data_IF_447740621758
#
_entry.id   IF_447740621758
#
_cell.length_a   1.000
_cell.length_b   1.000
_cell.length_c   1.000
_cell.angle_alpha   90.00
_cell.angle_beta   90.00
_cell.angle_gamma   90.00
#
_symmetry.space_group_name_H-M   'P 1'
#
loop_
_entity.id
_entity.type
_entity.pdbx_description
1 polymer ?
#
# COMPACT_ATOMS: atom_id res chain seq x y z
N UNK A 1 -12.37 7.72 -8.43
CA UNK A 1 -12.52 6.11 -8.32
C UNK A 1 -10.88 5.89 -7.40
N UNK A 2 -10.97 5.01 -6.37
CA UNK A 2 -9.71 4.88 -5.65
C UNK A 2 -8.83 4.05 -6.32
N UNK A 3 -7.24 3.99 -6.76
CA UNK A 3 -6.53 2.89 -6.97
C UNK A 3 -5.74 2.42 -5.36
N UNK A 4 -6.06 1.31 -5.25
CA UNK A 4 -4.58 0.87 -4.51
C UNK A 4 -3.44 0.55 -4.59
N UNK A 5 -2.45 0.49 -3.51
CA UNK A 5 -0.84 0.40 -4.04
C UNK A 5 -0.23 -1.05 -3.96
N UNK A 6 -1.61 -1.55 -3.78
CA UNK A 6 -1.38 -3.01 -3.70
C UNK A 6 -1.23 -3.95 -5.56
N UNK A 7 -0.45 -4.06 -5.60
CA UNK A 7 -1.22 -5.30 -6.61
C UNK A 7 0.27 -6.51 -7.00
N UNK A 8 -0.31 -7.18 -7.66
CA UNK A 8 0.71 -8.32 -8.80
C UNK A 8 0.09 -8.09 -10.43
N UNK A 9 1.20 -8.39 -11.07
CA UNK A 9 0.93 -8.71 -13.03
C UNK A 9 2.33 -9.29 -12.94
N UNK A 10 2.16 -10.14 -14.31
CA UNK A 10 2.69 -11.55 -14.82
C UNK A 10 2.75 -12.01 -15.49
N UNK A 11 3.90 -10.90 -16.91
CA UNK A 11 3.69 -11.64 -18.51
C UNK A 11 4.83 -12.99 -18.47
N UNK A 12 4.57 -13.35 -19.89
CA UNK A 12 5.27 -14.34 -20.78
C UNK A 12 5.26 -14.47 -21.68
N UNK A 13 6.33 -13.57 -22.34
CA UNK A 13 6.82 -13.71 -23.62
C UNK A 13 7.80 -14.85 -24.45
N UNK A 14 7.29 -15.19 -25.34
CA UNK A 14 8.20 -16.53 -26.08
C UNK A 14 9.05 -15.63 -27.33
N UNK A 15 10.19 -16.28 -26.98
CA UNK A 15 11.06 -15.60 -28.45
C UNK A 15 11.43 -16.81 -28.91
N UNK A 16 12.22 -16.85 -30.38
CA UNK A 16 12.36 -18.30 -30.77
C UNK A 16 13.46 -19.24 -29.94
N UNK A 17 14.22 -18.75 -29.32
CA UNK A 17 15.49 -19.52 -28.09
C UNK A 17 15.03 -19.23 -26.38
N UNK A 18 14.14 -18.17 -26.20
CA UNK A 18 13.95 -17.93 -24.84
C UNK A 18 12.36 -18.17 -24.55
N UNK A 19 12.21 -18.51 -23.39
CA UNK A 19 11.32 -18.09 -22.58
C UNK A 19 11.37 -16.69 -21.59
N UNK A 20 10.95 -16.45 -21.72
CA UNK A 20 10.87 -14.80 -20.86
C UNK A 20 9.52 -14.34 -20.25
N UNK A 21 10.05 -14.24 -18.63
CA UNK A 21 8.97 -14.39 -17.27
C UNK A 21 9.09 -12.94 -16.61
N UNK A 22 8.34 -12.22 -16.87
CA UNK A 22 8.16 -10.78 -16.28
C UNK A 22 7.42 -10.38 -15.13
N UNK A 23 7.48 -10.27 -13.66
CA UNK A 23 6.66 -10.14 -12.19
C UNK A 23 7.45 -8.97 -12.00
N UNK A 24 6.07 -8.29 -11.73
CA UNK A 24 6.13 -7.43 -10.97
C UNK A 24 5.09 -7.18 -9.97
N UNK A 25 5.81 -6.81 -8.53
CA UNK A 25 5.05 -6.60 -7.22
C UNK A 25 4.61 -5.30 -6.92
N UNK A 26 3.89 -5.03 -6.87
CA UNK A 26 4.17 -3.64 -5.73
C UNK A 26 2.90 -3.14 -4.33
N UNK A 27 3.68 -2.70 -3.48
CA UNK A 27 3.69 -2.79 -2.30
C UNK A 27 3.71 -1.24 -1.90
N UNK A 28 2.96 -1.16 -0.29
CA UNK A 28 2.58 0.49 -0.33
C UNK A 28 3.84 0.90 0.24
N UNK A 29 4.42 2.17 -0.16
CA UNK A 29 5.72 2.86 0.12
C UNK A 29 5.26 4.02 -0.15
N UNK A 30 5.98 5.18 0.80
CA UNK A 30 5.45 6.53 0.63
C UNK A 30 6.15 7.30 -1.12
N UNK A 31 7.75 6.41 -1.04
CA UNK A 31 7.86 7.29 -2.40
C UNK A 31 8.13 6.00 -2.90
N UNK A 32 7.89 6.32 -4.54
CA UNK A 32 8.49 5.17 -5.67
C UNK A 32 9.93 4.29 -5.25
N UNK A 33 10.03 3.52 -4.94
CA UNK A 33 11.07 1.97 -4.52
C UNK A 33 11.11 1.30 -5.83
N UNK A 34 12.28 1.19 -6.79
CA UNK A 34 12.38 -0.35 -7.58
C UNK A 34 13.30 -0.87 -7.38
N UNK A 35 13.06 -2.13 -6.79
CA UNK A 35 13.64 -3.30 -6.55
C UNK A 35 14.07 -4.02 -7.97
N UNK A 36 14.93 -4.36 -8.39
CA UNK A 36 14.83 -5.09 -9.91
C UNK A 36 16.14 -6.36 -9.97
N UNK A 37 15.15 -7.05 -10.15
CA UNK A 37 16.15 -8.91 -9.79
C UNK A 37 16.38 -8.67 -11.55
N UNK A 38 17.15 -8.36 -12.38
CA UNK A 38 17.33 -8.66 -13.68
C UNK A 38 18.40 -9.36 -14.43
N UNK A 39 18.46 -10.45 -15.31
CA UNK A 39 19.60 -11.46 -15.70
C UNK A 39 20.97 -10.15 -16.10
N UNK A 40 21.89 -10.33 -15.63
CA UNK A 40 23.25 -9.62 -15.76
C UNK A 40 23.27 -9.12 -17.37
N UNK A 41 22.69 -10.08 -18.19
CA UNK A 41 22.92 -9.99 -19.86
C UNK A 41 22.13 -8.20 -20.08
N UNK A 42 20.87 -8.21 -19.51
CA UNK A 42 20.20 -6.88 -20.03
C UNK A 42 20.33 -5.79 -18.40
N UNK A 43 21.15 -5.76 -17.58
CA UNK A 43 21.57 -4.86 -16.80
C UNK A 43 21.54 -3.08 -17.48
N UNK A 44 22.50 -3.60 -18.57
CA UNK A 44 22.43 -2.16 -18.89
C UNK A 44 21.25 -1.59 -19.57
N UNK A 45 20.13 -2.36 -19.41
CA UNK A 45 18.80 -1.53 -19.84
C UNK A 45 17.50 -1.27 -18.94
N UNK A 46 18.60 -1.52 -17.31
CA UNK A 46 17.82 -1.74 -15.93
C UNK A 46 16.89 -0.17 -15.90
N UNK A 47 17.97 0.64 -16.65
CA UNK A 47 17.61 2.44 -16.41
C UNK A 47 16.13 2.59 -17.43
N UNK A 48 16.27 2.09 -18.73
CA UNK A 48 15.04 2.16 -19.30
C UNK A 48 13.55 1.65 -18.59
N UNK A 49 13.85 0.41 -18.02
CA UNK A 49 12.86 0.15 -17.79
C UNK A 49 12.23 0.23 -16.60
N UNK A 50 13.27 0.96 -15.34
CA UNK A 50 12.76 1.87 -14.32
C UNK A 50 11.93 2.86 -14.52
N UNK A 51 12.55 3.53 -15.66
CA UNK A 51 11.10 4.86 -16.29
C UNK A 51 10.17 4.56 -16.93
N UNK A 52 9.70 3.41 -17.47
CA UNK A 52 8.87 3.26 -17.54
C UNK A 52 7.87 2.79 -16.68
N UNK A 53 8.73 1.70 -16.11
CA UNK A 53 7.35 1.44 -14.48
C UNK A 53 7.26 2.97 -13.70
N UNK A 54 8.47 3.43 -13.23
CA UNK A 54 7.89 4.43 -12.73
C UNK A 54 7.05 5.40 -13.17
N UNK A 55 7.01 6.17 -14.22
CA UNK A 55 5.86 6.74 -14.90
C UNK A 55 4.44 6.24 -14.77
N UNK A 56 4.39 4.80 -14.91
CA UNK A 56 3.06 3.82 -15.02
C UNK A 56 2.83 3.98 -13.45
N UNK A 57 3.32 3.57 -12.78
CA UNK A 57 2.99 3.25 -10.95
C UNK A 57 3.21 4.48 -9.99
N UNK A 58 3.48 5.29 -10.59
CA UNK A 58 3.71 7.05 -9.16
C UNK A 58 4.41 6.95 -8.35
N UNK A 59 3.96 5.70 -7.94
CA UNK A 59 4.06 5.40 -5.51
C UNK A 59 4.15 4.18 -5.41
N UNK A 60 4.62 3.75 -4.49
CA UNK A 60 5.47 2.26 -3.92
C UNK A 60 6.11 1.99 -4.26
N UNK A 61 6.58 0.56 -3.35
CA UNK A 61 7.63 -0.38 -3.78
C UNK A 61 7.52 -1.33 -4.67
N UNK A 62 8.40 -1.51 -5.53
CA UNK A 62 7.99 -2.19 -6.39
C UNK A 62 9.11 -3.80 -6.63
N UNK A 63 8.73 -4.71 -6.62
CA UNK A 63 9.68 -5.77 -7.45
C UNK A 63 9.56 -5.83 -8.56
N UNK A 64 10.38 -6.02 -9.72
CA UNK A 64 10.39 -6.43 -10.81
C UNK A 64 11.19 -7.44 -10.39
N UNK A 65 10.94 -8.40 -11.28
CA UNK A 65 11.80 -9.60 -11.20
C UNK A 65 11.60 -10.74 -12.64
N UNK A 66 12.84 -10.71 -13.72
CA UNK A 66 12.69 -11.06 -15.11
C UNK A 66 13.41 -12.36 -14.55
N UNK A 67 12.96 -13.34 -15.48
CA UNK A 67 13.22 -14.61 -15.33
C UNK A 67 13.58 -14.86 -17.27
N UNK A 68 14.76 -15.46 -17.62
CA UNK A 68 15.15 -16.01 -18.89
C UNK A 68 15.10 -17.78 -18.81
N UNK A 69 14.61 -18.43 -19.59
CA UNK A 69 14.47 -19.74 -19.65
C UNK A 69 14.56 -20.42 -21.36
N UNK A 70 15.98 -20.63 -21.35
CA UNK A 70 16.82 -20.77 -22.54
C UNK A 70 15.93 -22.25 -22.81
N UNK A 71 15.64 -22.28 -24.16
CA UNK A 71 14.47 -23.12 -24.75
C UNK A 71 14.98 -24.28 -25.93
N UNK A 72 16.19 -23.70 -26.33
CA UNK A 72 17.42 -24.13 -27.66
C UNK A 72 18.43 -24.49 -26.67
N UNK A 73 19.45 -25.41 -27.40
CA UNK A 73 20.35 -25.99 -27.31
C UNK A 73 21.62 -25.33 -27.01
N UNK A 74 21.43 -24.05 -27.74
CA UNK A 74 22.72 -23.03 -27.43
C UNK A 74 23.38 -22.61 -26.39
N UNK A 75 24.19 -23.14 -26.18
CA UNK A 75 25.04 -22.95 -24.91
C UNK A 75 25.99 -22.07 -25.04
N UNK A 76 25.44 -20.76 -24.56
CA UNK A 76 26.24 -19.47 -24.19
C UNK A 76 27.77 -19.78 -24.26
N UNK A 77 28.70 -20.70 -23.89
CA UNK A 77 29.59 -21.21 -23.49
C UNK A 77 30.64 -21.94 -24.55
N UNK A 78 31.36 -20.77 -25.21
CA UNK A 78 32.30 -21.19 -26.36
C UNK A 78 33.92 -21.18 -25.70
N UNK A 79 34.27 -22.41 -26.33
CA UNK A 79 35.64 -22.86 -25.91
C UNK A 79 37.08 -21.79 -26.28
N UNK A 80 37.52 -20.96 -25.15
CA UNK A 80 38.51 -19.41 -25.27
C UNK A 80 39.09 -20.54 -26.11
N UNK A 81 39.53 -20.59 -27.43
CA UNK A 81 40.39 -21.06 -28.25
C UNK A 81 42.08 -21.25 -27.90
N UNK A 82 42.22 -19.35 -27.67
CA UNK A 82 43.42 -18.79 -27.23
C UNK A 82 44.30 -19.63 -26.00
N UNK A 83 43.37 -19.27 -25.46
CA UNK A 83 43.06 -19.88 -23.61
C UNK A 83 43.79 -21.07 -23.77
N UNK A 84 43.38 -21.99 -24.43
CA UNK A 84 43.17 -23.77 -24.40
C UNK A 84 44.60 -23.79 -25.48
N UNK A 85 44.77 -22.95 -26.08
CA UNK A 85 46.20 -23.34 -26.96
C UNK A 85 47.26 -22.94 -26.34
N UNK A 86 47.03 -21.57 -25.46
CA UNK A 86 48.20 -21.33 -24.71
C UNK A 86 48.68 -22.65 -23.26
N UNK A 87 47.45 -23.12 -22.61
CA UNK A 87 47.51 -23.90 -21.76
C UNK A 87 48.05 -25.40 -22.44
N UNK A 88 47.97 -25.39 -23.47
CA UNK A 88 48.04 -26.80 -24.53
C UNK A 88 50.18 -26.55 -25.04
N UNK A 89 50.63 -25.51 -25.08
CA UNK A 89 51.43 -25.36 -25.36
C UNK A 89 52.44 -25.22 -24.04
N UNK A 90 51.64 -24.72 -23.02
CA UNK A 90 52.35 -24.77 -21.31
C UNK A 90 52.82 -26.15 -20.79
N UNK A 91 52.06 -26.74 -21.26
CA UNK A 91 51.64 -28.04 -20.82
C UNK A 91 52.67 -29.06 -21.04
N UNK A 92 52.59 -28.78 -22.94
CA UNK A 92 53.84 -29.48 -23.89
C UNK A 92 55.43 -29.34 -24.06
N UNK A 93 55.61 -28.11 -22.93
CA UNK A 93 56.95 -27.71 -22.38
C UNK A 93 57.27 -28.13 -21.14
N UNK A 94 56.63 -28.94 -20.16
CA UNK A 94 56.51 -29.64 -19.10
C UNK A 94 56.88 -31.38 -19.39
N UNK A 95 55.97 -31.88 -20.08
CA UNK A 95 55.45 -33.11 -20.01
C UNK A 95 55.49 -33.20 -21.63
N UNK A 96 56.25 -34.71 -22.05
CA UNK A 96 55.59 -35.20 -23.69
C UNK A 96 54.43 -36.07 -23.30
N UNK A 97 53.60 -35.41 -23.84
CA UNK A 97 52.55 -36.25 -23.54
C UNK A 97 51.18 -35.52 -24.97
N UNK A 98 50.45 -36.68 -25.17
CA UNK A 98 49.41 -36.53 -26.56
C UNK A 98 49.17 -34.96 -26.77
N UNK A 99 48.95 -34.68 -27.66
CA UNK A 99 47.67 -34.09 -27.81
C UNK A 99 46.36 -33.35 -27.61
N UNK A 100 46.02 -34.90 -27.55
CA UNK A 100 44.91 -35.40 -27.00
C UNK A 100 44.47 -35.61 -25.12
N UNK A 101 45.66 -35.82 -24.47
CA UNK A 101 45.57 -35.26 -23.05
C UNK A 101 45.52 -34.02 -23.22
N UNK A 102 46.76 -33.65 -23.82
CA UNK A 102 47.03 -31.84 -23.66
C UNK A 102 45.65 -31.24 -23.85
N UNK A 103 44.83 -31.36 -24.33
CA UNK A 103 43.49 -30.71 -24.41
C UNK A 103 42.33 -30.87 -23.48
N UNK A 104 42.46 -32.77 -22.95
CA UNK A 104 41.44 -32.93 -21.97
C UNK A 104 41.98 -31.99 -20.39
N UNK A 105 43.14 -31.51 -20.50
CA UNK A 105 43.45 -30.97 -19.36
C UNK A 105 43.61 -29.81 -19.32
N UNK A 106 43.93 -28.88 -20.91
CA UNK A 106 43.64 -27.55 -21.16
C UNK A 106 42.20 -27.19 -21.24
N UNK A 107 41.34 -27.69 -21.24
CA UNK A 107 39.49 -27.61 -21.07
C UNK A 107 39.25 -27.71 -19.53
N UNK A 108 40.40 -28.15 -19.08
CA UNK A 108 39.61 -28.64 -17.11
C UNK A 108 40.36 -26.53 -16.44
N UNK A 109 41.20 -26.13 -17.03
CA UNK A 109 41.76 -25.25 -16.85
C UNK A 109 40.99 -23.80 -16.79
N UNK A 110 41.35 -23.28 -15.56
CA UNK A 110 40.62 -21.59 -15.65
C UNK A 110 40.34 -20.88 -17.22
N UNK A 111 39.16 -20.05 -17.50
CA UNK A 111 39.07 -19.09 -18.59
C UNK A 111 39.03 -19.96 -19.81
N UNK A 112 39.32 -21.32 -19.46
CA UNK A 112 39.02 -22.31 -20.96
C UNK A 112 37.50 -22.21 -22.03
N UNK A 113 36.82 -22.17 -21.23
CA UNK A 113 35.41 -21.84 -21.93
C UNK A 113 35.03 -20.29 -22.03
N UNK A 114 34.67 -19.44 -22.36
CA UNK A 114 34.74 -18.13 -22.88
C UNK A 114 32.84 -17.89 -22.96
N UNK A 115 32.19 -17.75 -21.88
CA UNK A 115 30.85 -17.06 -22.15
C UNK A 115 31.32 -15.85 -23.30
N UNK A 116 30.41 -15.61 -24.18
CA UNK A 116 30.49 -14.40 -25.29
C UNK A 116 29.60 -13.85 -24.53
N UNK A 117 29.44 -12.28 -24.22
CA UNK A 117 28.69 -11.34 -23.59
C UNK A 117 27.78 -11.15 -25.47
N UNK A 118 26.91 -11.84 -25.62
CA UNK A 118 26.46 -11.24 -27.06
C UNK A 118 25.78 -9.93 -26.35
N UNK A 119 25.96 -8.84 -27.78
CA UNK A 119 25.37 -8.00 -27.54
C UNK A 119 23.84 -7.75 -27.24
N UNK A 120 23.49 -6.76 -26.37
CA UNK A 120 21.53 -7.16 -26.33
C UNK A 120 21.05 -6.96 -27.72
N UNK A 121 20.57 -8.05 -27.95
CA UNK A 121 19.84 -8.10 -29.25
C UNK A 121 18.70 -6.91 -29.01
N UNK A 122 18.08 -5.88 -29.76
CA UNK A 122 17.40 -4.95 -29.77
C UNK A 122 15.78 -5.61 -29.78
N UNK A 123 15.99 -6.51 -30.75
CA UNK A 123 14.37 -7.37 -30.95
C UNK A 123 14.25 -7.86 -29.69
N UNK A 124 15.41 -8.40 -29.00
CA UNK A 124 15.10 -8.91 -28.08
C UNK A 124 14.42 -8.20 -26.87
N UNK A 125 14.98 -7.19 -26.37
CA UNK A 125 15.01 -6.10 -25.44
C UNK A 125 13.63 -5.72 -25.56
N UNK A 126 13.10 -5.67 -27.30
CA UNK A 126 11.50 -4.67 -27.78
C UNK A 126 10.58 -5.69 -27.20
N UNK A 127 10.73 -7.39 -26.98
CA UNK A 127 10.30 -8.29 -26.67
C UNK A 127 9.79 -7.85 -25.30
N UNK A 128 11.01 -7.70 -24.59
CA UNK A 128 11.21 -7.77 -22.77
C UNK A 128 10.25 -6.29 -22.24
N UNK A 129 10.44 -5.40 -23.01
CA UNK A 129 9.48 -3.97 -22.82
C UNK A 129 7.75 -4.41 -23.46
N UNK A 130 7.79 -4.71 -24.02
CA UNK A 130 6.16 -5.59 -24.28
C UNK A 130 5.66 -6.19 -23.27
N UNK A 131 6.63 -7.57 -22.59
CA UNK A 131 6.23 -7.90 -21.32
C UNK A 131 5.88 -6.71 -20.23
N UNK A 132 7.24 -6.39 -20.07
CA UNK A 132 6.66 -5.51 -18.84
C UNK A 132 5.72 -4.35 -18.94
N UNK A 133 5.22 -4.27 -20.33
CA UNK A 133 4.15 -2.89 -20.04
C UNK A 133 2.44 -4.30 -20.43
N UNK A 134 2.29 -5.47 -20.55
CA UNK A 134 1.51 -6.25 -20.29
C UNK A 134 1.14 -6.72 -18.89
N UNK A 135 2.59 -6.97 -18.19
CA UNK A 135 2.45 -7.03 -16.41
C UNK A 135 2.26 -6.07 -15.67
N UNK A 136 2.76 -4.55 -16.46
CA UNK A 136 1.70 -3.12 -16.11
C UNK A 136 0.45 -3.21 -16.06
N UNK A 137 -0.23 -3.57 -17.84
CA UNK A 137 -1.36 -3.71 -17.62
C UNK A 137 -2.31 -4.31 -16.30
N UNK A 138 -1.66 -5.34 -16.44
CA UNK A 138 -1.88 -6.37 -15.13
C UNK A 138 -2.25 -5.92 -13.69
N UNK A 139 -1.00 -5.38 -13.18
CA UNK A 139 -1.03 -4.70 -11.86
C UNK A 139 -1.82 -3.86 -11.98
N UNK A 140 -1.82 -2.78 -12.94
CA UNK A 140 -3.20 -1.58 -12.43
C UNK A 140 -4.20 -2.52 -12.87
N UNK A 141 -5.08 -3.55 -13.05
CA UNK A 141 -5.96 -3.85 -13.77
C UNK A 141 -6.59 -4.63 -11.78
N UNK A 142 -5.66 -5.26 -11.52
CA UNK A 142 -5.46 -5.58 -9.51
C UNK A 142 -5.64 -4.55 -8.84
N UNK A 143 -5.24 -3.78 -9.41
CA UNK A 143 -5.09 -2.07 -8.19
C UNK A 143 -6.32 -1.55 -8.14
N UNK A 144 -7.10 -0.99 -9.60
CA UNK A 144 -8.29 -0.98 -9.93
C UNK A 144 -9.22 -1.22 -9.20
N UNK A 145 -9.32 -3.03 -9.74
CA UNK A 145 -10.38 -4.06 -8.49
C UNK A 145 -10.29 -4.15 -7.15
N UNK A 146 -8.97 -3.87 -6.80
CA UNK A 146 -8.30 -4.10 -5.37
C UNK A 146 -9.23 -2.27 -4.78
N UNK A 147 -8.92 -1.49 -5.51
CA UNK A 147 -9.74 -0.02 -5.24
C UNK A 147 -10.98 0.23 -4.83
N UNK A 148 -11.81 -0.58 -5.82
CA UNK A 148 -13.01 -1.11 -5.70
C UNK A 148 -13.81 -1.58 -4.67
N UNK A 149 -12.79 -2.92 -4.29
CA UNK A 149 -13.20 -3.18 -2.66
C UNK A 149 -13.10 -2.21 -1.88
N UNK A 150 -11.85 -2.05 -1.33
CA UNK A 150 -11.57 -0.46 -0.48
C UNK A 150 -12.77 0.43 -0.45
N UNK A 151 -13.04 0.80 -1.89
CA UNK A 151 -14.41 1.74 -1.54
C UNK A 151 -15.93 1.43 -1.23
N UNK A 152 -15.93 0.40 -0.96
CA UNK A 152 -16.99 -0.45 -0.72
C UNK A 152 -17.09 -0.83 0.84
N UNK A 153 -15.64 -1.22 1.38
CA UNK A 153 -15.69 -0.87 2.69
C UNK A 153 -15.32 0.12 3.46
N UNK A 154 -14.61 1.29 2.99
CA UNK A 154 -15.01 2.42 3.32
C UNK A 154 -16.50 3.30 3.60
N UNK A 155 -16.81 3.09 2.43
CA UNK A 155 -18.19 3.34 2.55
C UNK A 155 -19.44 2.50 3.78
N UNK A 156 -18.75 1.34 3.72
CA UNK A 156 -19.52 0.63 5.26
C UNK A 156 -19.08 1.16 6.69
N UNK A 157 -18.07 1.71 6.47
CA UNK A 157 -17.34 2.17 8.20
C UNK A 157 -18.44 3.59 8.11
N UNK A 158 -18.16 4.12 7.23
CA UNK A 158 -18.49 5.44 7.64
C UNK A 158 -20.40 5.54 7.39
N UNK A 159 -21.10 4.73 6.63
CA UNK A 159 -22.02 4.65 7.22
C UNK A 159 -22.69 3.68 8.44
N UNK A 160 -21.59 3.04 9.01
CA UNK A 160 -21.73 2.47 10.18
C UNK A 160 -21.55 3.58 11.55
N UNK A 161 -20.32 4.42 11.28
CA UNK A 161 -20.30 5.74 12.20
C UNK A 161 -21.47 7.12 12.05
N UNK A 162 -22.23 6.94 10.82
CA UNK A 162 -23.22 7.64 10.81
C UNK A 162 -24.59 7.12 11.59
N UNK A 163 -24.85 6.16 11.24
CA UNK A 163 -25.82 5.21 12.41
C UNK A 163 -25.54 5.00 13.57
N UNK A 164 -24.72 4.49 14.23
CA UNK A 164 -24.01 5.37 15.70
C UNK A 164 -24.21 6.87 16.00
N UNK A 165 -24.06 7.63 14.79
CA UNK A 165 -24.44 9.21 15.68
C UNK A 165 -25.77 9.52 15.74
N UNK A 166 -26.52 8.72 14.75
CA UNK A 166 -28.09 8.71 14.86
C UNK A 166 -28.96 8.25 16.15
N UNK A 167 -28.08 7.56 16.79
CA UNK A 167 -27.90 6.23 17.76
C UNK A 167 -27.77 7.75 19.20
N UNK A 168 -26.27 8.41 18.77
CA UNK A 168 -26.17 9.56 19.75
C UNK A 168 -26.58 10.61 20.14
N UNK A 169 -27.76 11.02 18.80
CA UNK A 169 -28.64 11.59 18.73
C UNK A 169 -30.15 11.20 19.68
N UNK A 170 -30.13 10.13 19.64
CA UNK A 170 -31.50 9.56 20.27
C UNK A 170 -31.34 9.73 21.85
N UNK A 171 -30.12 9.23 22.22
CA UNK A 171 -29.48 8.91 23.78
C UNK A 171 -29.37 10.35 24.57
N UNK A 172 -28.99 11.52 23.52
CA UNK A 172 -28.91 13.23 23.92
C UNK A 172 -29.61 13.35 25.11
N UNK A 173 -31.22 13.06 24.58
CA UNK A 173 -32.23 13.66 25.81
C UNK A 173 -31.96 13.06 27.18
N UNK A 174 -31.93 11.84 27.02
CA UNK A 174 -31.64 11.16 28.68
C UNK A 174 -30.48 11.05 29.13
N UNK A 175 -29.50 12.04 28.87
CA UNK A 175 -28.52 12.43 29.44
C UNK A 175 -28.46 13.74 30.23
N UNK A 176 -29.27 14.53 29.08
CA UNK A 176 -29.76 15.69 30.14
C UNK A 176 -30.55 15.78 30.88
N UNK A 177 -31.81 15.17 31.59
CA UNK A 177 -32.00 14.22 32.24
C UNK A 177 -31.19 14.14 33.20
N UNK A 178 -30.15 12.99 32.68
CA UNK A 178 -29.58 11.97 34.09
C UNK A 178 -28.66 13.39 35.04
N UNK A 179 -28.21 14.09 33.97
CA UNK A 179 -27.56 15.36 34.56
C UNK A 179 -28.44 16.12 35.40
N UNK A 180 -29.83 16.53 34.80
CA UNK A 180 -30.42 17.50 36.10
C UNK A 180 -30.61 16.59 37.32
N UNK A 181 -31.27 15.15 37.33
CA UNK A 181 -31.63 14.41 38.48
C UNK A 181 -30.05 14.47 39.06
N UNK A 182 -29.03 14.42 38.93
CA UNK A 182 -27.71 14.20 39.77
C UNK A 182 -27.44 15.63 40.34
N UNK A 183 -27.66 16.30 39.71
CA UNK A 183 -27.31 17.89 40.37
C UNK A 183 -28.78 18.13 41.37
N UNK A 184 -30.03 18.04 41.20
CA UNK A 184 -31.16 17.52 41.91
C UNK A 184 -30.81 17.12 43.34
N UNK A 185 -30.00 15.65 43.21
CA UNK A 185 -29.71 14.92 44.05
C UNK A 185 -29.24 15.74 45.33
N UNK A 186 -28.15 16.38 44.77
CA UNK A 186 -26.61 16.92 45.58
C UNK A 186 -26.89 18.27 45.90
N UNK A 187 -27.94 18.73 45.63
CA UNK A 187 -28.52 19.88 46.40
C UNK A 187 -29.78 19.22 47.36
N UNK A 188 -30.12 18.43 47.16
CA UNK A 188 -31.68 17.94 47.95
C UNK A 188 -30.81 17.21 49.44
N UNK A 189 -29.68 16.63 48.89
CA UNK A 189 -28.46 16.33 50.22
C UNK A 189 -27.99 17.59 51.10
N UNK A 190 -28.05 18.68 50.45
CA UNK A 190 -27.40 20.14 51.32
C UNK A 190 -28.59 21.01 52.17
N UNK A 191 -28.73 20.52 53.11
CA UNK A 191 -29.63 20.95 54.53
C UNK A 191 -29.95 22.45 54.39
N UNK A 192 -29.09 23.04 53.60
CA UNK A 192 -29.87 24.69 53.51
C UNK A 192 -30.63 25.06 52.39
N UNK A 193 -31.45 25.77 52.51
CA UNK A 193 -32.35 26.64 51.70
C UNK A 193 -31.71 26.69 50.26
N UNK A 194 -31.29 25.71 49.21
CA UNK A 194 -30.54 26.58 48.40
C UNK A 194 -31.25 27.60 47.30
N UNK A 195 -30.79 28.23 47.00
CA UNK A 195 -31.23 29.65 46.05
C UNK A 195 -31.37 29.08 44.88
N UNK A 196 -32.69 28.86 44.43
CA UNK A 196 -33.44 28.28 43.12
C UNK A 196 -32.37 29.09 42.16
N UNK A 197 -32.39 30.52 42.01
CA UNK A 197 -32.06 30.96 41.21
C UNK A 197 -29.92 30.68 40.58
N UNK A 198 -29.94 30.49 41.84
CA UNK A 198 -28.17 29.85 41.97
C UNK A 198 -27.91 28.42 41.40
N UNK A 199 -28.98 27.64 41.43
CA UNK A 199 -29.05 26.34 40.89
C UNK A 199 -29.88 26.51 39.53
N UNK A 200 -30.51 27.40 38.71
CA UNK A 200 -31.02 27.55 37.47
C UNK A 200 -29.63 27.40 36.84
N UNK A 201 -28.92 28.88 37.52
CA UNK A 201 -27.31 29.15 36.98
C UNK A 201 -26.48 27.63 36.66
N UNK A 202 -26.01 26.65 37.83
CA UNK A 202 -25.83 25.77 37.35
C UNK A 202 -25.78 25.25 36.51
N UNK A 203 -27.17 24.82 36.57
CA UNK A 203 -28.26 23.96 35.24
C UNK A 203 -27.35 24.37 34.23
N UNK A 204 -27.49 25.53 33.69
CA UNK A 204 -27.64 26.50 32.38
C UNK A 204 -25.69 25.94 31.94
N UNK A 205 -25.00 26.36 33.14
CA UNK A 205 -23.46 26.55 33.01
C UNK A 205 -23.10 24.78 32.67
N UNK A 206 -23.48 24.11 33.05
CA UNK A 206 -23.63 22.37 33.21
C UNK A 206 -23.90 21.94 31.78
N UNK A 207 -25.34 22.46 31.11
CA UNK A 207 -25.51 22.08 30.38
C UNK A 207 -24.77 22.58 28.68
N UNK A 208 -24.21 23.51 28.92
CA UNK A 208 -23.43 24.69 27.92
C UNK A 208 -22.22 23.90 27.98
N UNK A 209 -21.64 23.62 29.46
CA UNK A 209 -20.76 22.62 29.20
C UNK A 209 -20.38 21.12 28.39
N UNK A 210 -21.65 20.50 28.61
CA UNK A 210 -21.99 19.30 28.87
C UNK A 210 -22.50 19.37 26.80
N UNK A 211 -22.58 20.28 26.23
CA UNK A 211 -23.37 20.35 24.92
C UNK A 211 -22.37 20.36 23.77
N UNK A 212 -22.73 18.85 23.30
CA UNK A 212 -22.65 18.81 22.01
C UNK A 212 -22.71 18.52 20.68
N UNK A 213 -24.03 19.69 20.76
CA UNK A 213 -25.02 19.67 19.07
C UNK A 213 -23.18 20.45 18.56
N UNK A 214 -23.30 21.23 18.38
CA UNK A 214 -22.03 21.48 17.54
C UNK A 214 -20.94 20.31 16.55
N UNK A 215 -20.52 19.44 17.88
CA UNK A 215 -19.75 18.25 17.69
C UNK A 215 -20.63 17.41 16.72
N UNK A 216 -21.87 17.03 16.97
CA UNK A 216 -22.93 16.19 16.50
C UNK A 216 -23.01 16.88 14.72
N UNK A 217 -23.34 18.26 14.86
CA UNK A 217 -23.41 18.95 13.35
C UNK A 217 -22.03 18.77 12.76
N UNK A 218 -20.47 19.05 13.32
CA UNK A 218 -19.31 18.91 12.72
C UNK A 218 -19.12 17.46 11.89
N UNK A 219 -19.15 16.01 12.74
CA UNK A 219 -19.11 14.79 13.02
C UNK A 219 -20.00 14.80 11.64
N UNK A 220 -21.22 15.23 11.36
CA UNK A 220 -22.15 14.69 10.28
C UNK A 220 -21.93 15.05 8.86
N UNK A 221 -20.98 16.65 9.43
CA UNK A 221 -20.29 17.64 8.08
C UNK A 221 -19.46 16.56 7.79
N UNK A 222 -18.77 16.16 8.64
CA UNK A 222 -17.55 15.52 8.18
C UNK A 222 -17.38 14.39 7.48
N UNK A 223 -18.57 13.46 8.37
CA UNK A 223 -18.84 12.15 7.23
C UNK A 223 -19.35 12.15 5.71
N UNK A 224 -20.11 13.41 5.68
CA UNK A 224 -20.79 14.01 4.14
C UNK A 224 -19.59 14.21 2.99
N UNK A 225 -18.41 14.81 3.99
CA UNK A 225 -17.62 15.45 3.06
C UNK A 225 -16.75 14.28 3.16
N UNK A 226 -16.21 13.40 3.76
CA UNK A 226 -15.58 11.78 3.36
C UNK A 226 -16.19 11.69 2.08
N UNK A 227 -17.27 11.22 2.12
CA UNK A 227 -18.28 10.33 1.36
C UNK A 227 -18.32 10.86 0.27
N UNK A 228 -18.28 12.13 -0.18
CA UNK A 228 -18.45 13.27 -1.53
C UNK A 228 -16.44 13.18 -1.92
N UNK A 229 -15.65 13.17 -0.78
CA UNK A 229 -14.49 13.15 -1.25
C UNK A 229 -14.24 11.29 -1.89
N UNK A 230 -14.40 10.69 -1.44
CA UNK A 230 -13.93 9.32 -1.52
C UNK A 230 -14.65 9.01 -3.25
N UNK A 231 -15.68 9.91 -3.66
CA UNK A 231 -16.44 9.65 -5.29
C UNK A 231 -15.85 10.77 -6.01
N UNK A 232 -14.54 11.66 -5.55
CA UNK A 232 -14.04 12.56 -6.82
C UNK A 232 -13.24 11.78 -7.70
N UNK A 233 -12.55 12.06 -8.59
CA UNK A 233 -11.40 11.84 -9.50
C UNK A 233 -9.85 11.94 -8.74
N UNK A 234 -10.02 13.06 -8.16
CA UNK A 234 -8.92 13.53 -7.17
C UNK A 234 -8.65 12.97 -5.73
N UNK A 235 -9.43 11.64 -5.04
CA UNK A 235 -9.34 11.07 -4.22
C UNK A 235 -8.16 9.90 -3.91
N UNK A 236 -7.43 11.08 -3.05
CA UNK A 236 -6.25 10.53 -2.81
C UNK A 236 -6.48 9.80 -1.43
N UNK A 237 -5.21 9.01 -0.39
CA UNK A 237 -5.12 8.72 0.51
C UNK A 237 -4.93 9.92 1.30
N UNK A 238 -4.65 11.01 0.92
CA UNK A 238 -3.98 12.25 1.88
C UNK A 238 -4.69 12.99 2.47
N UNK A 239 -5.69 13.26 1.41
CA UNK A 239 -7.16 14.10 1.57
C UNK A 239 -7.55 13.18 2.32
N UNK A 240 -7.94 12.07 2.38
CA UNK A 240 -9.11 11.36 3.29
C UNK A 240 -8.37 11.17 4.81
N UNK A 241 -6.86 10.80 4.61
CA UNK A 241 -6.39 10.62 5.87
C UNK A 241 -6.74 12.18 7.06
N UNK A 242 -6.95 13.59 6.03
CA UNK A 242 -6.63 14.62 6.95
C UNK A 242 -8.30 14.18 7.31
N UNK A 243 -9.42 14.21 6.45
CA UNK A 243 -10.87 13.95 7.18
C UNK A 243 -10.77 13.17 8.34
N UNK A 244 -10.04 12.12 7.91
CA UNK A 244 -10.38 10.69 9.28
C UNK A 244 -9.75 11.42 10.41
N UNK A 245 -8.74 12.26 10.30
CA UNK A 245 -8.45 13.09 11.59
C UNK A 245 -9.35 14.10 12.07
N UNK A 246 -10.12 14.64 11.38
CA UNK A 246 -11.14 16.02 11.82
C UNK A 246 -12.63 15.16 12.58
N UNK A 247 -12.91 13.64 11.87
CA UNK A 247 -13.73 12.87 12.01
C UNK A 247 -13.17 12.09 13.82
N UNK A 248 -12.07 11.92 13.54
CA UNK A 248 -11.62 11.28 15.21
C UNK A 248 -11.76 12.43 16.63
N UNK A 249 -11.52 13.80 16.28
CA UNK A 249 -11.75 14.71 16.98
C UNK A 249 -12.48 15.35 17.34
N UNK A 250 -13.80 15.18 16.61
CA UNK A 250 -15.21 15.39 17.00
C UNK A 250 -15.60 13.84 18.17
N UNK A 251 -15.58 13.07 17.42
CA UNK A 251 -15.56 11.65 18.16
C UNK A 251 -14.95 11.89 19.16
N UNK A 252 -14.17 12.16 19.86
CA UNK A 252 -13.01 12.32 20.79
C UNK A 252 -13.92 13.48 22.01
N UNK A 253 -14.37 14.42 21.23
CA UNK A 253 -14.76 15.23 22.14
C UNK A 253 -15.81 15.20 22.06
N UNK A 254 -16.99 14.64 21.48
CA UNK A 254 -18.20 13.78 22.23
C UNK A 254 -18.12 12.74 23.03
N UNK A 255 -17.05 12.32 22.78
CA UNK A 255 -16.40 11.61 24.14
C UNK A 255 -16.60 11.95 25.65
N UNK A 256 -15.42 13.04 25.74
CA UNK A 256 -14.94 13.43 26.33
C UNK A 256 -16.08 14.54 27.19
N UNK A 257 -16.90 15.26 26.08
CA UNK A 257 -17.86 15.90 26.84
C UNK A 257 -19.32 15.15 27.71
N UNK A 258 -19.69 14.08 26.92
CA UNK A 258 -20.82 13.42 27.27
C UNK A 258 -20.92 12.97 28.93
N UNK A 259 -19.81 12.51 29.25
CA UNK A 259 -19.82 11.81 30.47
C UNK A 259 -21.21 11.07 30.88
N UNK A 260 -21.15 9.98 30.07
CA UNK A 260 -22.32 8.62 30.38
C UNK A 260 -22.34 7.80 29.43
N UNK A 261 -22.48 6.57 30.54
CA UNK A 261 -21.84 5.51 30.12
C UNK A 261 -22.55 5.06 28.74
N UNK A 262 -23.75 5.08 28.65
CA UNK A 262 -24.44 4.36 27.53
C UNK A 262 -23.86 5.42 25.90
N UNK A 263 -23.19 6.66 26.19
CA UNK A 263 -22.74 7.40 25.24
C UNK A 263 -21.45 6.99 24.79
N UNK A 264 -20.64 6.47 26.29
CA UNK A 264 -18.93 6.34 25.73
C UNK A 264 -19.29 4.84 24.77
N UNK A 265 -20.27 3.79 25.56
CA UNK A 265 -19.99 2.59 24.06
C UNK A 265 -20.37 3.13 22.83
N UNK A 266 -21.14 3.75 22.64
CA UNK A 266 -21.21 4.43 21.09
C UNK A 266 -20.21 5.10 20.44
N UNK A 267 -19.45 5.84 21.69
CA UNK A 267 -17.98 6.61 20.95
C UNK A 267 -16.77 5.25 20.95
N UNK A 268 -16.85 4.64 21.52
CA UNK A 268 -15.73 3.19 21.59
C UNK A 268 -15.89 2.70 20.29
N UNK A 269 -17.27 2.56 20.03
CA UNK A 269 -17.64 1.56 18.46
C UNK A 269 -17.47 2.59 16.89
N UNK A 270 -17.38 3.85 17.22
CA UNK A 270 -16.79 5.07 16.20
C UNK A 270 -15.48 4.91 16.42
N UNK A 271 -14.88 5.13 17.35
CA UNK A 271 -13.65 5.16 17.10
C UNK A 271 -12.60 3.39 16.42
N UNK A 272 -13.11 2.91 16.77
CA UNK A 272 -13.07 1.37 16.57
C UNK A 272 -13.83 1.46 14.44
N UNK A 273 -14.34 1.85 13.97
CA UNK A 273 -14.85 2.15 12.81
C UNK A 273 -13.76 3.24 12.03
N UNK A 274 -13.14 4.06 12.61
CA UNK A 274 -12.40 5.09 12.05
C UNK A 274 -10.92 4.67 12.16
N UNK A 275 -10.93 3.84 13.11
CA UNK A 275 -9.26 3.04 12.96
C UNK A 275 -9.28 2.03 11.90
N UNK A 276 -10.61 1.18 11.34
CA UNK A 276 -10.37 0.60 10.09
C UNK A 276 -10.55 1.39 8.97
N UNK A 277 -10.94 2.94 8.98
CA UNK A 277 -10.54 3.37 8.13
C UNK A 277 -9.28 4.13 7.86
N UNK A 278 -8.64 4.55 8.92
CA UNK A 278 -7.51 4.79 8.87
C UNK A 278 -6.23 3.97 8.54
N UNK A 279 -6.18 2.73 9.00
CA UNK A 279 -5.89 1.65 8.26
C UNK A 279 -5.95 1.20 6.48
N UNK A 280 -7.13 1.22 5.81
CA UNK A 280 -7.32 0.84 4.60
C UNK A 280 -7.11 2.76 3.77
N UNK A 281 -7.07 4.01 4.34
CA UNK A 281 -6.55 4.84 3.57
C UNK A 281 -5.01 4.75 3.43
N UNK A 282 -4.47 3.60 4.14
CA UNK A 282 -2.91 4.15 4.08
C UNK A 282 -2.95 2.92 2.83
N UNK A 283 -3.64 2.43 1.88
CA UNK A 283 -3.17 1.70 0.69
C UNK A 283 -3.95 2.18 -0.41
N UNK A 284 -4.34 3.81 -0.25
CA UNK A 284 -4.84 4.32 -1.48
C UNK A 284 -3.58 5.37 -1.75
N UNK A 285 -3.87 4.96 -2.95
CA UNK A 285 -2.88 5.95 -4.13
C UNK A 285 -3.02 7.58 -3.59
#
# INVERSE_FOLDING_TARGET
>A
MIQSMTGFGKSITQIPNKKITVELKSLNSKNFDLNARIPSQYREKELDLRNIISNSLGRGKVDLSIYVEYTGEQTSTNVNTEVVKNYMNQLRDIVNASEVELLKMAVKMPDSLKTERDEIDEEEFKAIEGAVKDALTEINGFRNDEGKALEKDLNLRISNIKSLLEEVIKIDPDRVEAVRERIRKGIEEIKEQADESRFEQEIVYYIEKFDITEEKVRLDNHLDYFQKTLNTEDSNGRKLAFISQEIGREINTIGSKSNYAPMQQLVVQMKDELEKIKEQILNIL
#
